data_IF_654694536042
#
_entry.id   IF_654694536042
#
_cell.length_a   1.000
_cell.length_b   1.000
_cell.length_c   1.000
_cell.angle_alpha   90.00
_cell.angle_beta   90.00
_cell.angle_gamma   90.00
#
_symmetry.space_group_name_H-M   'P 1'
#
loop_
_entity.id
_entity.type
_entity.pdbx_description
1 polymer ?
#
# COMPACT_ATOMS: atom_id res chain seq x y z
N UNK A 1 25.07 -1.99 -24.06
CA UNK A 1 24.24 -0.60 -22.51
C UNK A 1 25.20 0.07 -22.52
N UNK A 2 25.06 1.75 -22.82
CA UNK A 2 25.72 2.53 -22.26
C UNK A 2 25.16 3.08 -20.91
N UNK A 3 26.37 3.16 -20.24
CA UNK A 3 26.66 4.02 -19.10
C UNK A 3 25.48 5.16 -18.81
N UNK A 4 24.97 5.97 -19.85
CA UNK A 4 24.61 7.08 -19.70
C UNK A 4 22.74 6.24 -19.48
N UNK A 5 22.27 4.97 -19.98
CA UNK A 5 20.85 4.62 -19.69
C UNK A 5 21.09 3.88 -18.09
N UNK A 6 22.01 3.69 -17.37
CA UNK A 6 22.04 3.46 -16.70
C UNK A 6 22.12 4.50 -15.34
N UNK A 7 22.49 5.46 -15.56
CA UNK A 7 22.23 6.81 -15.14
C UNK A 7 21.24 7.40 -14.71
N UNK A 8 20.48 7.45 -15.69
CA UNK A 8 18.92 7.97 -16.03
C UNK A 8 18.28 6.81 -15.34
N UNK A 9 18.65 5.82 -15.84
CA UNK A 9 17.34 5.00 -14.72
C UNK A 9 17.59 4.62 -13.35
N UNK A 10 18.42 5.02 -13.01
CA UNK A 10 18.96 5.40 -11.36
C UNK A 10 18.58 6.83 -10.28
N UNK A 11 17.89 7.87 -11.78
CA UNK A 11 17.83 9.05 -11.24
C UNK A 11 16.54 9.47 -11.79
N UNK A 12 16.00 8.44 -11.96
CA UNK A 12 14.04 8.38 -12.60
C UNK A 12 13.53 7.43 -11.87
N UNK A 13 14.33 6.86 -10.75
CA UNK A 13 14.01 5.98 -9.21
C UNK A 13 13.33 7.37 -8.36
N UNK A 14 13.87 8.76 -8.58
CA UNK A 14 12.48 9.76 -7.79
C UNK A 14 11.49 9.06 -7.09
N UNK A 15 11.45 8.59 -6.15
CA UNK A 15 10.27 8.04 -5.46
C UNK A 15 9.05 8.86 -5.94
N UNK A 16 8.32 9.08 -7.08
CA UNK A 16 7.29 9.51 -7.80
C UNK A 16 6.20 8.84 -7.23
N UNK A 17 6.04 10.01 -5.63
CA UNK A 17 4.68 9.15 -5.18
C UNK A 17 3.40 9.41 -5.80
N UNK A 18 2.60 8.54 -6.33
CA UNK A 18 1.41 9.62 -6.99
C UNK A 18 0.11 9.29 -6.26
N UNK A 19 -0.46 10.50 -6.05
CA UNK A 19 -1.77 10.91 -5.14
C UNK A 19 -3.28 10.10 -5.56
N UNK A 20 -3.68 9.24 -4.30
CA UNK A 20 -4.58 8.36 -4.76
C UNK A 20 -5.83 8.96 -4.02
N UNK A 21 -7.30 9.06 -4.40
CA UNK A 21 -8.54 9.08 -4.08
C UNK A 21 -8.86 8.09 -3.26
N UNK A 22 -8.76 7.91 -2.25
CA UNK A 22 -9.41 6.73 -0.86
C UNK A 22 -10.76 7.38 -0.70
N UNK A 23 -11.74 6.46 -1.25
CA UNK A 23 -13.25 7.13 -0.69
C UNK A 23 -13.37 5.86 0.07
N UNK A 24 -13.85 6.71 1.47
CA UNK A 24 -14.82 5.53 3.09
C UNK A 24 -15.66 5.50 2.49
N UNK A 25 -16.64 4.50 3.45
CA UNK A 25 -18.10 3.89 2.83
C UNK A 25 -18.75 4.68 3.63
N UNK A 26 -18.35 6.06 4.74
CA UNK A 26 -19.30 7.05 4.66
C UNK A 26 -19.00 8.06 3.82
N UNK A 27 -18.65 8.02 2.61
CA UNK A 27 -18.63 9.36 1.76
C UNK A 27 -17.12 10.30 2.62
N UNK A 28 -16.28 10.08 3.13
CA UNK A 28 -15.10 10.67 3.80
C UNK A 28 -14.65 10.28 2.61
N UNK A 29 -13.51 10.94 2.32
CA UNK A 29 -12.42 11.42 0.76
C UNK A 29 -11.29 11.56 1.33
N UNK A 30 -10.05 10.73 1.48
CA UNK A 30 -8.92 11.03 1.53
C UNK A 30 -7.62 11.09 0.37
N UNK A 31 -7.30 11.90 0.30
CA UNK A 31 -6.18 11.97 -0.40
C UNK A 31 -4.91 11.43 -0.23
N UNK A 32 -4.40 10.58 -0.24
CA UNK A 32 -3.01 9.63 0.44
C UNK A 32 -2.01 9.36 -0.85
N UNK A 33 -0.47 9.40 -0.54
CA UNK A 33 0.67 9.84 -1.39
C UNK A 33 1.12 8.31 -1.17
N UNK A 34 1.15 6.95 -2.09
CA UNK A 34 1.57 5.66 -2.53
C UNK A 34 2.75 6.20 -3.19
N UNK A 35 3.87 4.89 -3.20
CA UNK A 35 4.89 4.60 -4.20
C UNK A 35 4.18 3.92 -5.16
N UNK A 36 3.35 3.19 -4.85
CA UNK A 36 2.75 2.30 -6.38
C UNK A 36 1.14 2.46 -6.12
N UNK A 37 0.68 1.53 -7.01
CA UNK A 37 -1.10 1.06 -6.78
C UNK A 37 -0.98 -0.21 -6.01
N UNK A 38 0.13 -1.09 -5.93
CA UNK A 38 0.12 -1.79 -5.00
C UNK A 38 -0.35 -1.60 -3.50
N UNK A 39 0.99 -0.46 -3.09
CA UNK A 39 0.58 -0.22 -1.64
C UNK A 39 -0.56 0.76 -1.61
N UNK A 40 -0.96 1.60 -2.42
CA UNK A 40 -2.44 1.70 -2.18
C UNK A 40 -3.27 0.88 -1.98
N UNK A 41 -3.43 -0.22 -2.48
CA UNK A 41 -4.19 -1.29 -2.76
C UNK A 41 -4.11 -2.47 -1.03
N UNK A 42 -2.64 -2.52 -0.81
CA UNK A 42 -2.64 -3.00 0.62
C UNK A 42 -2.41 -2.22 1.78
N UNK A 43 -2.60 -0.85 1.52
CA UNK A 43 -3.30 0.22 2.73
C UNK A 43 -4.87 -0.01 2.85
N UNK A 44 -5.83 -0.24 1.68
CA UNK A 44 -6.97 -0.78 1.68
C UNK A 44 -7.25 -1.61 2.33
N UNK A 45 -6.43 -2.98 1.73
CA UNK A 45 -6.97 -4.07 2.41
C UNK A 45 -6.81 -4.17 4.25
N UNK A 46 -5.47 -3.35 4.53
CA UNK A 46 -5.42 -3.25 6.13
C UNK A 46 -6.48 -2.33 6.62
N UNK A 47 -7.13 -1.63 6.17
CA UNK A 47 -8.44 -0.53 6.45
C UNK A 47 -9.36 -1.45 6.89
N UNK A 48 -9.65 -2.64 5.87
CA UNK A 48 -11.05 -3.38 5.96
C UNK A 48 -10.90 -4.33 6.46
N UNK A 49 -9.47 -5.12 7.14
CA UNK A 49 -9.14 -5.62 8.19
C UNK A 49 -9.07 -5.66 9.58
N UNK A 50 -8.58 -4.35 9.63
CA UNK A 50 -9.03 -3.49 10.93
C UNK A 50 -10.19 -3.18 11.35
N UNK A 51 -11.43 -3.11 9.91
CA UNK A 51 -12.52 -2.72 10.26
C UNK A 51 -13.83 -4.24 10.41
N UNK A 52 -13.11 -4.96 9.99
CA UNK A 52 -13.76 -6.60 10.14
C UNK A 52 -13.77 -6.75 11.65
N UNK A 53 -12.05 -6.79 12.23
CA UNK A 53 -11.96 -6.84 13.61
C UNK A 53 -12.75 -6.53 14.01
N UNK A 54 -12.47 -4.72 14.48
CA UNK A 54 -13.42 -3.78 15.58
C UNK A 54 -15.09 -4.25 15.14
N UNK A 55 -15.51 -5.02 14.00
CA UNK A 55 -16.66 -5.09 14.38
C UNK A 55 -16.82 -6.65 14.93
N UNK A 56 -15.68 -7.54 15.03
CA UNK A 56 -15.87 -9.03 15.44
C UNK A 56 -16.35 -9.99 14.52
N UNK A 57 -15.79 -9.29 13.62
CA UNK A 57 -16.90 -10.48 12.46
C UNK A 57 -15.12 -11.23 11.61
N UNK A 58 -14.27 -11.04 12.27
CA UNK A 58 -12.57 -11.78 12.24
C UNK A 58 -11.92 -11.48 13.69
N UNK A 59 -11.48 -12.59 13.50
CA UNK A 59 -10.42 -12.21 15.28
C UNK A 59 -9.10 -12.06 14.69
N UNK A 60 -8.13 -11.85 15.35
CA UNK A 60 -7.10 -11.63 15.25
C UNK A 60 -6.33 -12.92 15.47
N UNK A 61 -6.18 -13.73 14.62
CA UNK A 61 -5.28 -14.83 15.06
C UNK A 61 -3.75 -14.16 14.83
N UNK A 62 -3.32 -14.27 16.11
CA UNK A 62 -1.50 -13.97 16.19
C UNK A 62 -0.64 -15.29 15.98
N UNK A 63 -0.98 -15.73 14.49
CA UNK A 63 -0.23 -16.44 13.80
C UNK A 63 1.38 -15.88 13.95
N UNK A 64 2.07 -16.87 14.10
CA UNK A 64 3.74 -16.29 13.63
C UNK A 64 3.80 -16.46 12.18
N UNK A 65 4.29 -15.84 11.63
CA UNK A 65 4.72 -15.69 10.25
C UNK A 65 5.29 -17.02 10.04
N UNK A 66 4.54 -17.44 9.08
CA UNK A 66 5.71 -19.02 9.04
C UNK A 66 7.07 -18.50 7.64
N UNK A 67 7.95 -18.85 8.40
CA UNK A 67 9.25 -18.49 8.11
C UNK A 67 9.22 -19.53 6.87
N UNK A 68 9.30 -19.24 5.28
CA UNK A 68 10.01 -20.21 4.91
C UNK A 68 11.34 -19.91 4.53
N UNK A 69 11.79 -21.65 4.79
CA UNK A 69 13.46 -21.69 4.53
C UNK A 69 13.57 -21.74 3.14
#
# INVERSE_FOLDING_TARGET
MSKHYEEMSQLDRTDKKMKFKIVGRNGETKIKEFRSQYEADLYCERLNYERLERLGLIEHLNMTAIKFD
#
